data_IF_995477147305
#
_entry.id   IF_995477147305
#
_cell.length_a   1.000
_cell.length_b   1.000
_cell.length_c   1.000
_cell.angle_alpha   90.00
_cell.angle_beta   90.00
_cell.angle_gamma   90.00
#
_symmetry.space_group_name_H-M   'P 1'
#
loop_
_entity.id
_entity.type
_entity.pdbx_description
1 polymer ?
#
# COMPACT_ATOMS: atom_id res chain seq x y z
N UNK A 1 9.35 8.48 6.06
CA UNK A 1 9.55 7.65 7.29
C UNK A 1 10.67 8.61 7.35
N UNK A 2 11.94 8.51 6.59
CA UNK A 2 13.28 9.17 7.23
C UNK A 2 13.12 10.72 7.95
N UNK A 3 12.24 11.74 7.24
CA UNK A 3 11.78 12.98 8.28
C UNK A 3 11.58 12.75 9.45
N UNK A 4 10.03 11.98 9.46
CA UNK A 4 9.99 11.39 11.03
C UNK A 4 11.15 10.71 12.10
N UNK A 5 11.93 9.72 11.46
CA UNK A 5 12.78 9.32 12.59
C UNK A 5 14.01 10.59 12.89
N UNK A 6 14.35 11.30 11.79
CA UNK A 6 15.46 12.40 12.45
C UNK A 6 14.61 13.33 13.51
N UNK A 7 13.06 13.78 13.06
CA UNK A 7 11.93 14.41 14.17
C UNK A 7 12.31 14.03 15.03
N UNK A 8 12.05 12.62 15.88
CA UNK A 8 12.30 11.63 17.08
C UNK A 8 13.66 11.64 17.70
N UNK A 9 14.16 11.80 16.53
CA UNK A 9 15.69 11.98 17.05
C UNK A 9 16.42 13.62 18.01
N UNK A 10 16.03 14.53 17.23
CA UNK A 10 16.09 15.56 17.87
C UNK A 10 16.28 16.28 19.32
N UNK A 11 15.26 15.52 20.24
CA UNK A 11 15.32 15.59 21.35
C UNK A 11 16.19 14.85 21.94
N UNK A 12 17.23 14.11 21.53
CA UNK A 12 18.08 13.10 22.09
C UNK A 12 19.60 14.12 21.90
N UNK A 13 19.71 15.10 21.44
CA UNK A 13 20.96 15.42 21.16
C UNK A 13 21.05 16.82 22.11
N UNK A 14 21.83 16.54 22.84
CA UNK A 14 22.35 17.29 24.12
C UNK A 14 23.55 18.34 23.81
N UNK A 15 23.79 18.71 22.32
CA UNK A 15 24.75 19.44 21.36
C UNK A 15 24.43 19.72 20.15
N UNK A 16 24.50 21.37 20.18
CA UNK A 16 24.36 21.70 18.75
C UNK A 16 25.32 21.28 17.43
N UNK A 17 26.41 20.69 18.19
CA UNK A 17 26.97 20.68 16.74
C UNK A 17 26.27 19.25 16.11
N UNK A 18 25.84 18.17 16.72
CA UNK A 18 25.21 17.07 16.44
C UNK A 18 23.86 17.43 15.74
N UNK A 19 23.07 18.35 15.86
CA UNK A 19 21.64 18.66 15.94
C UNK A 19 21.76 19.35 14.81
N UNK A 20 22.61 20.37 14.36
CA UNK A 20 22.50 21.27 12.84
C UNK A 20 22.42 20.61 11.80
N UNK A 21 23.59 19.06 11.56
CA UNK A 21 23.59 18.76 10.44
C UNK A 21 22.13 17.82 10.95
N UNK A 22 21.59 17.17 11.61
CA UNK A 22 20.13 16.79 11.67
C UNK A 22 18.82 17.71 11.27
N UNK A 23 18.77 18.78 11.99
CA UNK A 23 18.06 19.38 11.27
C UNK A 23 18.27 20.24 9.52
N UNK A 24 19.62 20.14 9.30
CA UNK A 24 19.56 20.30 8.11
C UNK A 24 19.21 19.40 7.29
N UNK A 25 19.56 17.96 7.51
CA UNK A 25 19.16 16.64 6.45
C UNK A 25 17.69 16.81 6.35
N UNK A 26 16.98 17.29 7.79
CA UNK A 26 15.47 16.87 7.91
C UNK A 26 14.60 18.56 7.14
N UNK A 27 15.09 19.22 6.81
CA UNK A 27 14.59 20.57 6.00
C UNK A 27 14.67 20.29 4.85
N UNK A 28 16.14 19.35 4.37
CA UNK A 28 16.12 19.04 2.77
C UNK A 28 15.33 17.89 2.75
N UNK A 29 14.83 16.91 3.32
CA UNK A 29 13.74 15.74 3.65
C UNK A 29 12.86 16.30 3.35
N UNK A 30 12.14 17.47 4.19
CA UNK A 30 10.68 18.24 3.75
C UNK A 30 10.77 18.95 2.61
N UNK A 31 11.50 19.80 2.11
CA UNK A 31 11.68 20.13 0.50
C UNK A 31 11.51 19.29 -0.33
N UNK A 32 12.21 17.90 -0.13
CA UNK A 32 12.27 17.02 -1.18
C UNK A 32 10.70 16.71 -1.47
N UNK A 33 10.02 16.18 -0.06
CA UNK A 33 8.43 15.41 0.07
C UNK A 33 7.78 16.77 -0.44
N UNK A 34 7.94 18.07 -0.02
CA UNK A 34 6.70 18.99 -0.77
C UNK A 34 7.04 18.97 -2.49
N UNK A 35 8.59 19.00 -3.06
CA UNK A 35 8.70 19.22 -4.27
C UNK A 35 8.26 18.19 -4.82
N UNK A 36 7.57 16.94 -4.54
CA UNK A 36 6.97 15.96 -4.94
C UNK A 36 5.16 16.16 -4.57
N UNK A 37 5.12 17.23 -4.21
CA UNK A 37 3.50 17.40 -4.01
C UNK A 37 2.97 17.49 -5.23
N UNK A 38 2.01 16.71 -5.88
CA UNK A 38 1.41 16.92 -7.06
C UNK A 38 0.40 18.33 -7.01
N UNK A 39 -0.36 18.94 -8.26
CA UNK A 39 -1.03 20.33 -8.07
C UNK A 39 -2.16 19.79 -7.31
N UNK A 40 -3.17 18.95 -7.44
CA UNK A 40 -4.09 18.44 -7.05
C UNK A 40 -4.15 18.13 -5.09
N UNK A 41 -2.18 17.61 -5.15
CA UNK A 41 -2.35 17.82 -3.43
C UNK A 41 -2.11 16.49 -3.04
N UNK A 42 -1.92 14.91 -3.64
CA UNK A 42 -0.91 14.36 -3.14
C UNK A 42 0.10 13.84 -3.28
N UNK A 43 0.74 12.57 -2.40
CA UNK A 43 1.73 12.36 -2.53
C UNK A 43 2.55 11.10 -3.59
N UNK A 44 3.26 11.04 -4.04
CA UNK A 44 3.73 9.07 -4.46
C UNK A 44 2.74 8.77 -5.26
N UNK A 45 2.89 9.24 -6.36
CA UNK A 45 1.77 8.91 -7.90
C UNK A 45 -0.01 8.42 -7.28
N UNK A 46 -0.24 9.65 -6.93
CA UNK A 46 -1.60 9.49 -6.04
C UNK A 46 -2.09 8.61 -5.16
N UNK A 47 -1.07 7.99 -4.39
CA UNK A 47 -0.78 6.97 -3.42
C UNK A 47 -1.26 7.57 -2.31
N UNK A 48 -3.14 6.98 -1.69
CA UNK A 48 -3.45 7.20 -0.40
C UNK A 48 -2.14 7.00 1.01
N UNK A 49 -1.78 5.79 1.31
CA UNK A 49 -0.69 5.67 2.18
C UNK A 49 0.39 6.50 1.98
N UNK A 50 0.94 6.74 1.18
CA UNK A 50 2.21 7.79 0.53
C UNK A 50 1.95 8.95 1.53
N UNK A 51 0.95 9.43 0.64
CA UNK A 51 0.49 11.06 1.02
C UNK A 51 0.16 11.22 2.61
N UNK A 52 -0.75 9.90 3.22
CA UNK A 52 -0.66 10.26 4.49
C UNK A 52 0.81 10.14 5.68
N UNK A 53 1.98 9.52 4.72
CA UNK A 53 3.30 9.60 5.47
C UNK A 53 4.07 10.37 5.54
N UNK A 54 3.31 11.27 3.76
CA UNK A 54 4.17 12.41 3.87
C UNK A 54 3.68 13.57 4.71
N UNK A 55 2.25 13.75 4.74
CA UNK A 55 1.95 14.69 5.80
C UNK A 55 2.39 14.55 6.99
N UNK A 56 2.31 13.65 7.62
CA UNK A 56 2.89 13.09 8.98
C UNK A 56 4.56 13.61 9.12
N UNK A 57 5.18 13.67 7.81
CA UNK A 57 6.55 13.59 7.83
C UNK A 57 6.84 15.14 7.82
N UNK A 58 5.86 16.11 7.25
CA UNK A 58 5.76 17.54 7.39
C UNK A 58 5.62 18.35 8.60
N UNK A 59 4.70 17.23 9.18
CA UNK A 59 3.33 17.84 10.50
C UNK A 59 5.10 17.54 11.62
N UNK A 60 5.51 16.22 11.46
CA UNK A 60 6.86 15.91 12.28
C UNK A 60 7.97 17.33 12.22
N UNK A 61 8.27 18.04 11.07
CA UNK A 61 9.24 18.34 11.12
C UNK A 61 8.97 20.03 11.39
N UNK A 62 7.48 20.52 11.82
CA UNK A 62 7.07 21.67 12.25
C UNK A 62 7.32 22.22 10.95
N UNK A 63 7.04 21.53 9.77
CA UNK A 63 6.45 22.55 8.34
C UNK A 63 4.83 23.27 8.41
N UNK A 64 4.99 24.13 8.51
CA UNK A 64 3.54 24.84 8.42
C UNK A 64 3.39 24.15 7.70
N UNK A 65 1.56 24.20 7.74
CA UNK A 65 0.41 23.70 6.56
C UNK A 65 0.08 24.57 5.55
N UNK A 66 0.78 25.97 5.75
CA UNK A 66 0.64 26.91 4.38
C UNK A 66 1.69 27.12 3.66
N UNK A 67 2.71 26.18 3.82
CA UNK A 67 3.49 26.05 2.54
C UNK A 67 3.64 24.48 1.67
N UNK A 68 2.41 23.90 2.16
CA UNK A 68 1.96 22.65 0.73
C UNK A 68 0.17 22.78 1.27
N UNK A 69 0.05 21.83 -0.06
CA UNK A 69 -1.57 21.81 -0.02
C UNK A 69 -1.78 21.06 1.28
N UNK A 70 -1.73 21.27 2.61
CA UNK A 70 -2.16 20.22 3.25
C UNK A 70 -3.71 19.73 3.43
N UNK A 71 -4.43 20.86 3.02
CA UNK A 71 -6.29 20.71 2.68
C UNK A 71 -6.77 19.87 2.23
N UNK A 72 -5.81 19.71 0.51
CA UNK A 72 -5.94 18.70 -0.06
C UNK A 72 -5.56 17.89 0.12
N UNK A 73 -4.43 17.77 0.44
CA UNK A 73 -3.92 16.27 0.89
C UNK A 73 -4.91 15.57 1.68
N UNK A 74 -5.29 16.23 3.00
CA UNK A 74 -6.53 15.59 3.77
C UNK A 74 -7.60 15.66 3.05
N UNK A 75 -8.03 16.54 2.25
CA UNK A 75 -9.44 15.83 1.51
C UNK A 75 -8.91 14.80 0.87
N UNK A 76 -8.28 14.28 0.24
CA UNK A 76 -7.91 13.06 -1.03
C UNK A 76 -7.80 11.79 -0.11
N UNK A 77 -6.96 12.11 1.50
CA UNK A 77 -7.34 11.08 2.57
C UNK A 77 -8.77 10.82 2.96
N UNK A 78 -9.76 11.25 3.19
CA UNK A 78 -10.87 11.56 3.50
C UNK A 78 -11.76 10.52 2.26
N UNK A 79 -11.30 11.36 0.98
CA UNK A 79 -12.01 10.42 0.05
C UNK A 79 -11.70 8.91 -0.25
N UNK A 80 -10.54 9.08 0.17
CA UNK A 80 -10.43 7.31 -0.29
C UNK A 80 -10.55 6.57 1.16
N UNK A 81 -11.63 7.28 1.95
CA UNK A 81 -12.34 6.14 2.95
C UNK A 81 -13.50 5.09 2.32
N UNK A 82 -13.52 3.90 2.73
CA UNK A 82 -14.45 3.07 2.25
C UNK A 82 -15.97 3.03 2.93
N UNK A 83 -17.06 2.42 2.81
CA UNK A 83 -18.39 2.84 3.45
C UNK A 83 -18.04 1.87 4.54
N UNK A 84 -17.34 0.91 4.96
CA UNK A 84 -17.05 0.69 6.14
C UNK A 84 -15.67 1.27 7.13
N UNK A 85 -15.64 2.78 6.70
CA UNK A 85 -14.20 2.66 7.80
C UNK A 85 -12.81 2.85 7.11
N UNK A 86 -12.55 1.81 6.53
CA UNK A 86 -11.00 1.07 6.17
C UNK A 86 -10.38 1.76 4.74
N UNK A 87 -9.01 2.43 4.66
CA UNK A 87 -8.47 2.50 3.82
C UNK A 87 -8.05 1.26 2.79
N UNK A 88 -8.20 0.64 2.03
CA UNK A 88 -8.25 -0.59 1.36
C UNK A 88 -7.42 -1.69 2.22
N UNK A 89 -6.76 -1.65 3.23
CA UNK A 89 -6.05 -2.82 4.16
C UNK A 89 -6.23 -2.28 5.53
N UNK A 90 -5.66 -3.37 6.50
CA UNK A 90 -5.61 -3.34 7.87
C UNK A 90 -4.50 -2.59 8.11
N UNK A 91 -3.11 -2.90 6.90
CA UNK A 91 -1.94 -1.93 6.65
C UNK A 91 -1.95 -0.53 6.89
N UNK A 92 -2.93 -0.08 5.24
CA UNK A 92 -2.64 0.79 5.04
C UNK A 92 -3.43 2.33 5.94
N UNK A 93 -4.39 1.67 6.69
CA UNK A 93 -5.40 2.09 8.01
C UNK A 93 -4.56 2.48 9.22
N UNK A 94 -3.90 0.79 9.31
CA UNK A 94 -2.71 1.66 10.27
C UNK A 94 -1.91 2.83 10.12
N UNK A 95 -1.27 3.27 8.91
CA UNK A 95 -0.77 4.02 8.44
C UNK A 95 -1.39 5.33 8.62
N UNK A 96 -2.53 5.42 8.10
CA UNK A 96 -3.22 6.56 8.00
C UNK A 96 -4.09 7.51 9.44
N UNK A 97 -4.16 6.42 10.08
CA UNK A 97 -5.12 6.72 11.82
C UNK A 97 -4.25 7.94 12.49
N UNK A 98 -2.93 7.75 12.88
CA UNK A 98 -2.07 8.52 13.50
C UNK A 98 -2.50 9.90 13.11
N UNK A 99 -2.52 10.46 11.17
CA UNK A 99 -2.64 11.45 10.97
C UNK A 99 -4.15 12.02 11.11
N UNK A 100 -5.07 11.25 10.72
CA UNK A 100 -6.49 11.64 11.03
C UNK A 100 -6.67 12.11 12.69
N UNK A 101 -5.62 11.36 13.70
CA UNK A 101 -6.11 11.95 14.89
C UNK A 101 -5.55 12.84 15.28
N UNK A 102 -4.45 13.84 14.32
CA UNK A 102 -3.36 15.04 14.44
C UNK A 102 -2.30 14.72 15.29
N UNK A 103 -1.90 13.26 15.00
CA UNK A 103 -0.66 12.60 15.46
C UNK A 103 0.28 12.35 14.08
N UNK A 104 1.57 12.30 14.97
CA UNK A 104 2.64 11.50 13.22
C UNK A 104 3.61 10.13 14.33
N UNK A 105 4.30 9.24 13.70
CA UNK A 105 4.77 8.58 14.09
C UNK A 105 5.94 8.63 14.61
N UNK A 106 6.33 10.12 14.70
CA UNK A 106 7.29 10.33 15.70
C UNK A 106 6.97 11.49 17.14
N UNK A 107 5.64 11.12 16.91
CA UNK A 107 5.07 11.34 18.84
C UNK A 107 5.17 10.39 19.61
N UNK A 108 5.26 9.45 19.08
CA UNK A 108 4.91 8.05 19.89
C UNK A 108 5.56 8.45 21.69
N UNK A 109 6.60 8.79 21.99
CA UNK A 109 7.26 9.38 22.98
C UNK A 109 6.03 9.95 23.85
N UNK A 110 5.34 10.95 23.14
CA UNK A 110 4.53 12.00 23.47
C UNK A 110 3.28 11.09 23.89
N UNK A 111 2.73 10.05 24.14
CA UNK A 111 1.69 9.12 24.08
C UNK A 111 1.44 8.93 25.59
N UNK A 112 0.97 9.68 26.69
CA UNK A 112 0.49 9.17 27.56
C UNK A 112 -1.09 8.23 27.59
N UNK A 113 -0.91 6.83 27.59
CA UNK A 113 -1.79 5.72 27.71
C UNK A 113 -2.26 4.93 28.83
N UNK A 114 -2.89 4.92 29.36
CA UNK A 114 -3.39 3.78 30.26
C UNK A 114 -3.89 3.31 29.24
N UNK A 115 -3.42 1.78 29.52
CA UNK A 115 -3.89 0.79 29.08
C UNK A 115 -5.40 0.10 28.62
N UNK A 116 -6.15 0.75 27.96
CA UNK A 116 -7.43 0.11 28.00
C UNK A 116 -7.45 -1.32 28.16
N UNK A 117 -8.66 -1.53 28.84
CA UNK A 117 -8.68 -3.13 29.16
C UNK A 117 -9.98 -3.14 28.01
N UNK A 118 -9.29 -4.72 27.52
CA UNK A 118 -9.77 -5.09 26.78
C UNK A 118 -11.29 -5.16 26.60
N UNK A 119 -11.71 -4.06 25.31
CA UNK A 119 -12.95 -4.27 24.75
C UNK A 119 -13.08 -5.26 23.80
N UNK A 120 -14.21 -6.11 24.21
CA UNK A 120 -14.17 -7.02 23.10
C UNK A 120 -15.00 -6.23 21.78
N UNK A 121 -14.78 -6.20 20.72
CA UNK A 121 -14.82 -5.84 19.49
C UNK A 121 -15.65 -7.30 19.09
N UNK A 122 -17.19 -6.58 18.60
CA UNK A 122 -18.03 -7.60 18.02
C UNK A 122 -17.67 -7.49 17.09
N UNK A 123 -17.40 -8.78 16.14
CA UNK A 123 -17.46 -9.09 14.75
C UNK A 123 -18.48 -8.36 13.92
N UNK A 124 -19.45 -7.65 13.24
CA UNK A 124 -20.29 -7.40 12.33
C UNK A 124 -20.37 -8.90 11.36
N UNK A 125 -21.36 -9.34 11.62
CA UNK A 125 -21.27 -10.62 10.68
C UNK A 125 -21.72 -9.98 9.12
N UNK A 126 -20.69 -10.83 8.02
CA UNK A 126 -20.70 -10.16 6.48
C UNK A 126 -22.31 -10.68 5.95
N UNK A 127 -23.06 -10.46 5.64
CA UNK A 127 -24.33 -10.64 4.93
C UNK A 127 -23.74 -10.96 3.01
N UNK A 128 -23.35 -11.72 2.67
CA UNK A 128 -23.28 -12.22 1.71
C UNK A 128 -24.17 -12.85 1.00
N UNK A 129 -25.18 -12.42 -0.29
CA UNK A 129 -26.14 -12.86 -0.89
C UNK A 129 -25.21 -13.15 -2.34
N UNK A 130 -25.87 -14.83 -2.37
CA UNK A 130 -25.06 -15.37 -3.40
C UNK A 130 -25.74 -15.87 -4.30
N UNK A 131 -25.48 -15.54 -5.28
CA UNK A 131 -26.18 -16.31 -6.44
C UNK A 131 -25.80 -16.04 -8.16
N UNK A 132 -24.91 -15.25 -8.24
CA UNK A 132 -23.70 -14.97 -9.35
C UNK A 132 -22.24 -14.86 -9.05
N UNK A 133 -21.60 -15.55 -10.35
CA UNK A 133 -20.06 -15.28 -10.03
C UNK A 133 -19.98 -14.82 -11.37
N UNK A 134 -18.17 -14.06 -11.14
CA UNK A 134 -17.44 -13.02 -11.79
C UNK A 134 -16.24 -14.15 -12.76
N UNK A 135 -16.64 -13.98 -13.56
CA UNK A 135 -15.46 -14.73 -14.38
C UNK A 135 -14.24 -13.59 -14.35
N UNK A 136 -12.71 -13.91 -13.93
CA UNK A 136 -11.67 -13.27 -13.39
C UNK A 136 -10.70 -14.29 -14.69
N UNK A 137 -10.33 -13.41 -15.88
CA UNK A 137 -8.72 -14.10 -16.35
C UNK A 137 -7.21 -13.35 -15.64
N UNK A 138 -6.81 -14.23 -15.93
CA UNK A 138 -5.09 -14.45 -15.07
C UNK A 138 -4.31 -14.84 -16.75
N UNK A 139 -3.03 -13.86 -16.36
CA UNK A 139 -1.61 -13.53 -17.27
C UNK A 139 -0.84 -14.28 -16.18
N UNK A 140 0.32 -15.08 -17.08
CA UNK A 140 1.41 -14.83 -16.39
C UNK A 140 2.62 -14.57 -17.02
N UNK A 141 3.02 -13.55 -16.86
CA UNK A 141 4.70 -13.15 -17.66
C UNK A 141 5.76 -13.29 -16.55
N UNK A 142 7.07 -13.35 -17.42
CA UNK A 142 8.37 -13.26 -16.76
C UNK A 142 9.11 -12.11 -17.41
N UNK A 143 9.89 -10.94 -17.05
CA UNK A 143 10.56 -10.06 -17.71
C UNK A 143 12.26 -10.12 -17.51
N UNK A 144 13.28 -10.83 -17.87
CA UNK A 144 14.34 -10.90 -17.21
C UNK A 144 15.34 -10.17 -18.39
N UNK A 145 15.81 -9.69 -18.06
CA UNK A 145 17.11 -9.73 -19.07
C UNK A 145 16.92 -9.28 -20.16
N UNK A 146 16.10 -8.78 -21.36
CA UNK A 146 15.59 -8.63 -22.97
C UNK A 146 15.09 -10.07 -22.63
N UNK A 147 14.77 -11.22 -22.33
CA UNK A 147 13.78 -11.77 -22.58
C UNK A 147 12.33 -11.38 -21.72
N UNK A 148 11.00 -12.11 -22.71
CA UNK A 148 9.45 -11.95 -22.21
C UNK A 148 9.25 -13.56 -21.97
N UNK A 149 9.38 -14.24 -20.96
CA UNK A 149 8.39 -15.59 -20.71
C UNK A 149 6.97 -15.06 -20.92
N UNK A 150 5.61 -15.79 -21.73
CA UNK A 150 4.13 -15.35 -21.37
C UNK A 150 3.47 -16.80 -21.39
N UNK A 151 3.41 -17.12 -20.68
CA UNK A 151 2.60 -18.61 -20.10
C UNK A 151 0.80 -18.22 -20.11
N UNK A 152 0.24 -19.30 -20.85
CA UNK A 152 -0.83 -19.27 -21.05
C UNK A 152 -2.17 -18.59 -20.13
N UNK A 153 -3.17 -17.90 -20.85
CA UNK A 153 -3.96 -16.80 -20.05
C UNK A 153 -4.81 -17.92 -19.07
N UNK A 154 -5.44 -17.98 -18.09
CA UNK A 154 -6.86 -18.71 -17.72
C UNK A 154 -7.35 -18.03 -17.03
N UNK A 155 -8.81 -18.43 -17.10
CA UNK A 155 -10.20 -18.09 -16.63
C UNK A 155 -10.61 -18.77 -15.30
N UNK A 156 -10.91 -17.90 -14.26
CA UNK A 156 -11.22 -18.28 -12.92
C UNK A 156 -12.68 -17.71 -12.47
N UNK A 157 -13.28 -18.57 -12.10
CA UNK A 157 -14.70 -18.57 -11.44
C UNK A 157 -14.62 -17.91 -10.17
N UNK A 158 -14.68 -16.52 -9.65
CA UNK A 158 -14.91 -16.21 -8.12
C UNK A 158 -16.28 -15.37 -8.02
N UNK A 159 -16.82 -15.42 -6.55
CA UNK A 159 -17.74 -14.81 -6.20
C UNK A 159 -17.78 -13.18 -5.77
N UNK A 160 -18.83 -12.25 -6.65
CA UNK A 160 -18.72 -11.34 -6.44
C UNK A 160 -18.25 -10.74 -4.82
N UNK A 161 -17.21 -10.13 -4.55
CA UNK A 161 -16.74 -9.36 -3.73
C UNK A 161 -15.45 -10.17 -2.71
N UNK A 162 -15.64 -11.02 -3.85
CA UNK A 162 -13.77 -12.02 -3.48
C UNK A 162 -12.78 -11.00 -4.38
N UNK A 163 -11.56 -11.67 -3.51
CA UNK A 163 -10.06 -10.48 -4.08
C UNK A 163 -9.68 -11.35 -5.02
N UNK A 164 -8.76 -10.32 -5.29
CA UNK A 164 -7.46 -11.45 -6.43
C UNK A 164 -6.77 -12.57 -6.05
N UNK A 165 -6.60 -12.24 -4.94
CA UNK A 165 -6.05 -13.41 -3.81
C UNK A 165 -6.73 -15.00 -3.98
N UNK A 166 -8.23 -14.67 -3.64
CA UNK A 166 -9.15 -15.92 -3.68
C UNK A 166 -9.47 -16.31 -4.79
N UNK A 167 -9.29 -15.65 -6.00
CA UNK A 167 -9.18 -16.17 -7.48
C UNK A 167 -7.58 -17.38 -7.64
N UNK A 168 -6.67 -16.29 -7.42
CA UNK A 168 -5.37 -17.35 -7.14
C UNK A 168 -5.37 -18.20 -6.53
N UNK A 169 -6.23 -18.35 -4.94
CA UNK A 169 -6.42 -19.60 -4.58
C UNK A 169 -6.81 -20.68 -5.11
N UNK A 170 -8.32 -20.57 -5.84
CA UNK A 170 -8.89 -21.37 -6.46
C UNK A 170 -8.32 -21.75 -7.87
N UNK A 171 -7.54 -21.04 -8.37
CA UNK A 171 -6.77 -21.77 -9.67
C UNK A 171 -5.83 -22.44 -9.25
N UNK A 172 -5.17 -22.25 -7.83
CA UNK A 172 -4.43 -23.27 -7.44
C UNK A 172 -5.15 -24.83 -7.31
N UNK A 173 -6.37 -24.57 -6.44
CA UNK A 173 -6.88 -25.35 -6.53
C UNK A 173 -7.44 -26.58 -7.51
N UNK A 174 -7.38 -26.15 -8.89
CA UNK A 174 -7.90 -26.22 -10.30
C UNK A 174 -6.75 -26.97 -11.47
N UNK A 175 -5.25 -26.46 -10.92
CA UNK A 175 -4.10 -26.88 -10.75
C UNK A 175 -3.35 -25.73 -12.78
N UNK A 176 -4.23 -24.72 -12.51
CA UNK A 176 -3.43 -23.67 -13.32
C UNK A 176 -2.25 -23.15 -13.18
N UNK A 177 -1.88 -22.69 -11.69
CA UNK A 177 -0.69 -22.21 -11.75
C UNK A 177 -0.45 -22.82 -9.96
N UNK A 178 0.67 -22.76 -9.44
CA UNK A 178 1.33 -22.69 -8.15
C UNK A 178 1.85 -21.64 -7.79
N UNK A 179 1.72 -20.98 -6.38
CA UNK A 179 2.39 -19.37 -5.72
C UNK A 179 2.22 -20.26 -3.69
N UNK A 180 3.49 -19.44 -3.57
CA UNK A 180 3.62 -19.26 -2.08
C UNK A 180 3.42 -17.55 -1.48
N UNK A 181 3.11 -17.28 -0.43
CA UNK A 181 2.34 -16.33 0.09
C UNK A 181 2.80 -16.68 1.58
N UNK A 182 3.11 -15.32 1.84
CA UNK A 182 3.70 -14.69 3.30
C UNK A 182 2.90 -13.42 4.04
N UNK A 183 2.05 -14.00 5.09
CA UNK A 183 0.86 -13.08 5.90
C UNK A 183 2.16 -11.74 6.26
N UNK A 184 1.87 -10.27 5.73
CA UNK A 184 2.49 -9.34 6.17
C UNK A 184 1.62 -8.70 7.08
N UNK A 185 2.02 -7.07 7.23
CA UNK A 185 1.17 -6.12 7.99
C UNK A 185 0.08 -5.40 6.82
N UNK A 186 0.58 -5.86 5.42
CA UNK A 186 -0.65 -5.44 4.57
C UNK A 186 -1.24 -6.51 3.98
N UNK A 187 -1.47 -7.31 4.60
CA UNK A 187 -2.34 -9.09 3.77
C UNK A 187 -1.02 -10.51 3.45
N UNK A 188 -1.60 -10.83 2.38
CA UNK A 188 -0.75 -11.96 2.07
C UNK A 188 0.20 -11.24 0.90
N UNK A 189 1.65 -11.11 1.25
CA UNK A 189 2.65 -10.96 0.07
C UNK A 189 2.66 -12.47 -0.53
N UNK A 190 2.79 -12.02 -2.31
CA UNK A 190 3.60 -13.01 -3.03
C UNK A 190 4.87 -13.48 -3.27
N UNK A 191 5.08 -14.03 -2.47
CA UNK A 191 6.63 -14.96 -2.59
C UNK A 191 7.33 -15.42 -3.85
N UNK A 192 6.40 -15.99 -4.49
CA UNK A 192 6.42 -17.07 -5.64
C UNK A 192 5.45 -17.18 -6.40
N UNK A 193 5.42 -17.61 -7.84
CA UNK A 193 4.57 -18.09 -8.81
C UNK A 193 5.34 -19.06 -9.32
N UNK A 194 4.48 -20.05 -9.65
CA UNK A 194 5.29 -21.33 -10.65
C UNK A 194 6.52 -21.50 -10.23
N UNK A 195 7.19 -22.03 -9.01
CA UNK A 195 8.47 -22.22 -8.65
C UNK A 195 9.33 -20.98 -8.51
N UNK A 196 9.23 -19.47 -9.15
CA UNK A 196 10.11 -18.46 -9.67
C UNK A 196 9.59 -17.73 -8.12
N UNK A 197 10.82 -17.31 -7.34
CA UNK A 197 10.70 -16.81 -5.85
C UNK A 197 11.48 -15.92 -5.93
N UNK A 198 10.71 -14.50 -5.70
CA UNK A 198 11.14 -13.33 -5.45
C UNK A 198 12.91 -13.11 -5.07
N UNK A 199 13.48 -12.65 -5.84
CA UNK A 199 15.29 -12.62 -5.06
C UNK A 199 15.12 -11.01 -4.62
N UNK A 200 15.23 -11.28 -3.27
CA UNK A 200 15.96 -9.87 -2.84
C UNK A 200 17.11 -9.16 -2.83
N UNK A 201 18.13 -9.87 -3.58
CA UNK A 201 19.08 -9.28 -3.32
C UNK A 201 19.48 -8.77 -4.56
N UNK A 202 18.82 -9.53 -5.59
CA UNK A 202 18.59 -8.80 -7.10
C UNK A 202 17.57 -7.76 -7.59
N UNK A 203 16.77 -7.48 -6.29
CA UNK A 203 16.06 -6.87 -6.75
C UNK A 203 14.46 -7.34 -7.19
N UNK A 204 14.18 -8.07 -7.62
CA UNK A 204 13.59 -9.05 -8.66
C UNK A 204 12.43 -9.24 -7.82
N UNK A 205 11.18 -9.20 -8.18
CA UNK A 205 9.74 -9.46 -7.56
C UNK A 205 8.75 -9.27 -8.60
N UNK A 206 7.64 -10.16 -7.79
CA UNK A 206 6.22 -10.61 -8.34
C UNK A 206 5.44 -8.97 -8.52
N UNK A 207 5.47 -8.42 -9.53
CA UNK A 207 4.59 -7.46 -9.84
C UNK A 207 2.63 -7.44 -9.91
N UNK A 208 1.77 -6.82 -9.66
CA UNK A 208 0.24 -7.06 -10.23
C UNK A 208 0.25 -5.95 -11.47
N UNK A 209 -0.48 -6.01 -12.59
CA UNK A 209 -1.33 -5.24 -13.13
C UNK A 209 -2.72 -5.77 -13.64
N UNK A 210 -3.54 -4.55 -13.59
CA UNK A 210 -4.72 -4.53 -14.32
C UNK A 210 -4.41 -4.64 -15.83
N UNK A 211 -4.99 -4.85 -16.77
CA UNK A 211 -5.54 -4.59 -17.83
C UNK A 211 -6.71 -4.40 -18.59
N UNK A 212 -6.76 -3.38 -18.75
CA UNK A 212 -8.18 -2.44 -19.72
C UNK A 212 -8.64 -3.26 -20.74
N UNK A 213 -9.81 -2.63 -21.79
CA UNK A 213 -10.25 -3.45 -22.62
C UNK A 213 -9.46 -3.15 -24.07
N UNK A 214 -8.54 -1.59 -23.96
CA UNK A 214 -7.42 -1.93 -24.83
C UNK A 214 -5.73 -2.34 -25.13
N UNK A 215 -5.71 -3.03 -23.71
CA UNK A 215 -4.82 -3.77 -23.63
C UNK A 215 -3.48 -3.16 -22.68
N UNK A 216 -4.04 -1.88 -22.47
CA UNK A 216 -3.37 -1.18 -21.41
C UNK A 216 -3.17 -1.53 -20.13
N UNK A 217 -1.33 -1.35 -19.64
CA UNK A 217 -1.22 -2.17 -17.87
C UNK A 217 -1.39 -0.96 -17.18
N UNK A 218 -2.30 -0.93 -16.33
CA UNK A 218 -1.73 -0.51 -14.52
C UNK A 218 -1.55 -1.16 -13.72
N UNK A 219 -0.48 -0.49 -12.97
CA UNK A 219 0.03 -1.57 -11.86
C UNK A 219 -0.92 -1.24 -10.68
N UNK A 220 -0.81 -2.60 -10.07
CA UNK A 220 -1.83 -2.43 -8.76
C UNK A 220 -1.39 -1.54 -7.66
N UNK A 221 -2.22 -0.78 -7.15
CA UNK A 221 -1.44 0.20 -5.97
C UNK A 221 -1.58 -0.66 -4.74
N UNK A 222 -2.51 -1.76 -4.79
CA UNK A 222 -2.76 -2.47 -3.43
C UNK A 222 -2.06 -3.81 -3.54
N UNK A 223 -2.05 -4.97 -2.71
CA UNK A 223 -1.70 -6.60 -2.87
C UNK A 223 -2.87 -7.55 -3.02
N UNK A 224 -2.95 -8.20 -3.59
CA UNK A 224 -3.70 -9.39 -4.35
C UNK A 224 -5.22 -9.64 -3.62
N UNK A 225 -5.09 -8.82 -2.20
CA UNK A 225 -6.08 -9.21 -0.97
C UNK A 225 -6.81 -7.91 -1.13
N UNK A 226 -6.22 -7.11 -1.53
CA UNK A 226 -7.12 -5.72 -1.63
C UNK A 226 -8.02 -4.98 -3.04
N UNK A 227 -7.52 -5.91 -3.77
CA UNK A 227 -7.98 -5.83 -5.08
C UNK A 227 -9.72 -6.72 -5.30
N UNK A 228 -10.13 -6.34 -5.85
CA UNK A 228 -11.86 -6.83 -5.79
C UNK A 228 -12.17 -6.49 -7.44
N UNK A 229 -11.98 -7.47 -8.03
CA UNK A 229 -11.99 -7.84 -9.74
C UNK A 229 -13.60 -7.82 -10.03
N UNK A 230 -14.02 -7.41 -11.07
CA UNK A 230 -15.60 -6.85 -11.50
C UNK A 230 -15.53 -8.16 -12.76
N UNK A 231 -16.77 -8.90 -13.10
CA UNK A 231 -16.51 -9.33 -14.04
C UNK A 231 -15.72 -9.51 -15.30
N UNK A 232 -15.18 -10.10 -16.26
CA UNK A 232 -14.34 -9.76 -17.18
C UNK A 232 -13.07 -9.25 -17.20
N UNK A 233 -12.69 -8.87 -15.53
CA UNK A 233 -11.36 -8.19 -15.47
C UNK A 233 -10.51 -8.99 -15.84
N UNK A 234 -9.11 -8.46 -15.99
CA UNK A 234 -7.36 -9.06 -16.25
C UNK A 234 -6.43 -8.60 -15.73
N UNK A 235 -6.35 -9.56 -14.79
CA UNK A 235 -4.76 -9.27 -14.48
C UNK A 235 -3.70 -9.89 -14.56
N UNK A 236 -2.45 -9.22 -14.68
CA UNK A 236 -1.21 -9.71 -15.01
C UNK A 236 -0.15 -9.71 -14.03
N UNK A 237 0.52 -10.86 -13.73
CA UNK A 237 1.93 -11.26 -13.15
C UNK A 237 2.89 -11.04 -13.77
N UNK A 238 3.49 -9.81 -13.29
CA UNK A 238 4.71 -9.36 -14.14
C UNK A 238 6.47 -9.83 -13.11
N UNK A 239 6.64 -10.86 -13.38
CA UNK A 239 8.51 -10.81 -12.85
C UNK A 239 9.61 -9.44 -13.29
N UNK A 240 9.92 -8.80 -12.21
CA UNK A 240 11.35 -8.23 -13.01
C UNK A 240 11.66 -7.13 -11.60
N UNK A 241 12.67 -6.66 -12.19
CA UNK A 241 13.58 -5.79 -11.37
C UNK A 241 12.51 -4.31 -10.75
N UNK A 242 12.56 -4.12 -9.79
CA UNK A 242 12.35 -2.98 -8.79
C UNK A 242 13.16 -1.88 -9.30
#
# INVERSE_FOLDING_TARGET
MAVMAMACMQDSFNSLQRLNPLREMMRKGSECIMGHQTSDGWFGESNVISTALAAQALIAAGVSPSLWRCEDALYHILDAQEEDGHFGSQGGTIQILPLLSNRHHGSLADIQQDCPVKDVMHGIPLIGRQDETHAVNFEISQELENSVAIFSPFLVDILPGESVYRAMERARQIGYFSFESKLSQFGNYITSINNVVNDNANGLYWFIYSVDENGDQFMAETGAEGIMPVNGSTYRWIYRAY
#
